data_IF_608485882819
#
_entry.id   IF_608485882819
#
_cell.length_a   1.000
_cell.length_b   1.000
_cell.length_c   1.000
_cell.angle_alpha   90.00
_cell.angle_beta   90.00
_cell.angle_gamma   90.00
#
_symmetry.space_group_name_H-M   'P 1'
#
loop_
_entity.id
_entity.type
_entity.pdbx_description
1 polymer ?
#
# COMPACT_ATOMS: atom_id res chain seq x y z
N UNK A 1 -15.17 -7.77 7.48
CA UNK A 1 -13.85 -8.10 8.54
C UNK A 1 -13.07 -8.89 8.23
N UNK A 2 -12.75 -9.80 7.35
CA UNK A 2 -12.03 -10.95 6.93
C UNK A 2 -11.06 -10.01 6.27
N UNK A 3 -11.20 -8.92 5.71
CA UNK A 3 -9.72 -8.82 5.19
C UNK A 3 -8.65 -7.91 6.11
N UNK A 4 -9.67 -6.77 6.97
CA UNK A 4 -8.66 -6.15 7.74
C UNK A 4 -7.76 -6.99 8.41
N UNK A 5 -8.37 -7.99 8.92
CA UNK A 5 -6.92 -9.67 9.88
C UNK A 5 -6.37 -9.92 8.69
N UNK A 6 -6.35 -9.72 7.82
CA UNK A 6 -5.86 -10.39 6.51
C UNK A 6 -4.48 -9.30 6.58
N UNK A 7 -4.62 -8.24 6.60
CA UNK A 7 -3.83 -7.14 5.91
C UNK A 7 -3.08 -7.40 7.35
N UNK A 8 -3.54 -7.07 8.50
CA UNK A 8 -2.86 -6.96 9.93
C UNK A 8 -1.97 -8.49 9.61
N UNK A 9 -2.40 -9.24 9.51
CA UNK A 9 -0.93 -10.80 9.31
C UNK A 9 0.04 -10.18 8.12
N UNK A 10 -0.41 -9.70 7.19
CA UNK A 10 0.59 -9.57 6.05
C UNK A 10 1.71 -8.69 6.58
N UNK A 11 1.45 -7.36 7.02
CA UNK A 11 2.44 -6.38 7.71
C UNK A 11 3.07 -6.84 8.82
N UNK A 12 2.65 -7.53 9.80
CA UNK A 12 3.34 -7.96 10.72
C UNK A 12 4.42 -9.03 9.99
N UNK A 13 3.82 -10.47 9.11
CA UNK A 13 5.11 -10.93 8.65
C UNK A 13 5.81 -10.26 7.35
N UNK A 14 5.71 -8.86 7.12
CA UNK A 14 6.60 -8.05 6.16
C UNK A 14 7.06 -7.50 7.14
N UNK A 15 6.98 -6.59 8.21
CA UNK A 15 7.89 -6.47 9.52
C UNK A 15 8.45 -7.09 10.18
N UNK A 16 8.39 -8.65 10.03
CA UNK A 16 9.53 -9.78 10.53
C UNK A 16 10.39 -10.27 9.12
N UNK A 17 10.62 -9.57 7.65
CA UNK A 17 11.39 -9.69 7.09
C UNK A 17 10.62 -10.36 5.62
N UNK A 18 9.38 -10.87 5.80
CA UNK A 18 8.72 -11.97 4.61
C UNK A 18 8.61 -11.31 3.61
N UNK A 19 9.23 -11.81 2.02
CA UNK A 19 8.90 -10.05 1.19
C UNK A 19 7.94 -11.16 0.20
N UNK A 20 7.29 -12.01 0.74
CA UNK A 20 6.09 -12.73 0.17
C UNK A 20 4.95 -11.99 0.60
N UNK A 21 4.87 -12.15 2.37
CA UNK A 21 3.81 -11.23 2.70
C UNK A 21 3.68 -9.43 2.04
N UNK A 22 4.98 -9.32 1.66
CA UNK A 22 5.19 -7.81 1.09
C UNK A 22 3.98 -7.57 -0.51
N UNK A 23 4.75 -8.65 -0.95
CA UNK A 23 4.17 -9.28 -2.35
C UNK A 23 2.31 -9.45 -2.63
N UNK A 24 2.08 -10.32 -1.40
CA UNK A 24 0.72 -10.44 -1.02
C UNK A 24 0.23 -9.11 -0.64
N UNK A 25 0.44 -8.35 0.18
CA UNK A 25 -0.53 -7.15 0.29
C UNK A 25 -0.03 -6.19 -0.75
N UNK A 26 1.18 -6.49 -1.72
CA UNK A 26 0.65 -5.55 -2.86
C UNK A 26 -0.35 -6.27 -3.59
N UNK A 27 -0.50 -7.23 -4.42
CA UNK A 27 -1.14 -7.69 -5.19
C UNK A 27 -2.64 -7.35 -4.64
N UNK A 28 -3.32 -7.28 -3.22
CA UNK A 28 -4.16 -7.16 -2.62
C UNK A 28 -4.60 -5.71 -3.09
N UNK A 29 -3.82 -4.91 -3.13
CA UNK A 29 -4.18 -3.71 -3.41
C UNK A 29 -3.44 -2.48 -4.17
N UNK A 30 -2.85 -3.01 -5.42
CA UNK A 30 -2.12 -2.65 -6.43
C UNK A 30 -3.62 -1.83 -7.78
N UNK A 31 -4.39 -2.94 -7.55
CA UNK A 31 -5.55 -2.21 -8.34
C UNK A 31 -6.30 -1.14 -8.25
N UNK A 32 -6.02 -0.89 -6.76
CA UNK A 32 -7.01 0.33 -6.19
C UNK A 32 -5.59 1.30 -6.03
N UNK A 33 -4.37 1.47 -6.17
CA UNK A 33 -3.71 2.26 -6.19
C UNK A 33 -3.98 2.67 -7.43
N UNK A 34 -3.14 1.97 -8.22
CA UNK A 34 -2.97 1.79 -9.40
C UNK A 34 -4.32 2.96 -10.14
N UNK A 35 -5.41 2.90 -9.89
CA UNK A 35 -7.23 3.00 -10.44
C UNK A 35 -6.71 4.48 -9.63
N UNK A 36 -6.24 4.90 -8.45
CA UNK A 36 -6.01 6.34 -7.94
C UNK A 36 -5.42 6.90 -8.34
N UNK A 37 -3.77 6.56 -8.61
CA UNK A 37 -3.07 7.85 -9.07
C UNK A 37 -3.27 7.54 -10.42
N UNK A 38 -3.50 6.99 -11.52
CA UNK A 38 -4.44 6.98 -12.86
C UNK A 38 -4.96 8.60 -12.89
N UNK A 39 -6.24 8.32 -12.06
CA UNK A 39 -7.29 9.20 -11.95
C UNK A 39 -6.08 10.92 -11.44
N UNK A 40 -5.17 11.09 -10.88
CA UNK A 40 -4.41 12.12 -10.31
C UNK A 40 -3.75 12.70 -10.76
N UNK A 41 -3.12 11.75 -11.30
CA UNK A 41 -1.87 12.24 -12.44
C UNK A 41 -2.16 12.87 -13.81
N UNK A 42 -1.25 13.90 -14.38
CA UNK A 42 -1.46 14.73 -15.47
C UNK A 42 -0.45 13.85 -16.69
N UNK A 43 -0.90 14.58 -18.00
CA UNK A 43 -0.11 13.83 -18.86
C UNK A 43 1.22 13.66 -18.72
N UNK A 44 2.02 13.98 -18.34
CA UNK A 44 3.60 13.96 -17.79
C UNK A 44 4.03 12.79 -17.38
N UNK A 45 3.58 12.53 -16.56
CA UNK A 45 3.90 11.77 -15.68
C UNK A 45 3.69 10.26 -15.60
N UNK A 46 4.71 9.25 -15.66
CA UNK A 46 4.15 7.79 -15.83
C UNK A 46 3.16 7.29 -14.29
N UNK A 47 2.24 6.79 -14.77
CA UNK A 47 1.66 6.23 -13.37
C UNK A 47 2.50 4.77 -12.72
N UNK A 48 3.09 4.25 -13.80
CA UNK A 48 3.91 2.95 -12.90
C UNK A 48 5.34 3.59 -11.94
N UNK A 49 5.96 4.52 -11.99
CA UNK A 49 6.69 5.14 -11.32
C UNK A 49 5.93 5.54 -10.41
N UNK A 50 4.71 6.22 -10.49
CA UNK A 50 4.38 6.99 -9.27
C UNK A 50 3.90 5.55 -8.28
N UNK A 51 3.09 4.66 -8.61
CA UNK A 51 2.95 3.55 -7.86
C UNK A 51 4.18 2.64 -7.14
N UNK A 52 4.92 2.88 -7.87
CA UNK A 52 6.07 2.13 -7.26
C UNK A 52 6.76 2.68 -6.17
N UNK A 53 6.80 4.14 -6.15
CA UNK A 53 7.30 5.35 -4.71
C UNK A 53 5.97 5.13 -3.93
N UNK A 54 4.48 5.07 -4.15
CA UNK A 54 3.90 4.74 -2.98
C UNK A 54 4.35 3.82 -2.73
N UNK A 55 4.38 2.43 -3.05
CA UNK A 55 5.00 1.18 -2.78
C UNK A 55 6.44 1.40 -1.84
N UNK A 56 7.02 2.03 -2.15
CA UNK A 56 8.65 2.46 -1.68
C UNK A 56 7.98 2.97 -0.22
N UNK A 57 7.03 4.02 -0.22
CA UNK A 57 6.68 4.88 0.84
C UNK A 57 6.11 4.03 1.92
N UNK A 58 5.19 3.33 1.36
CA UNK A 58 4.40 2.23 2.12
C UNK A 58 5.44 1.44 3.17
N UNK A 59 6.51 0.55 2.51
CA UNK A 59 7.22 -0.64 2.81
C UNK A 59 8.32 0.53 4.17
N UNK A 60 8.54 1.63 4.21
CA UNK A 60 8.94 2.26 4.98
C UNK A 60 8.30 3.12 5.90
N UNK A 61 7.21 3.22 5.78
CA UNK A 61 6.42 3.84 6.52
C UNK A 61 5.51 2.85 7.34
N UNK A 62 5.07 1.27 6.92
CA UNK A 62 4.93 0.04 7.79
C UNK A 62 4.68 0.03 9.05
N UNK A 63 6.54 0.18 9.39
CA UNK A 63 6.96 0.15 10.71
C UNK A 63 5.88 1.32 11.92
N UNK A 64 5.50 2.52 11.42
CA UNK A 64 5.23 3.44 12.04
C UNK A 64 3.51 3.60 11.97
N UNK A 65 3.02 2.30 11.64
CA UNK A 65 1.71 2.31 10.57
C UNK A 65 0.84 1.89 12.25
N UNK A 66 -0.01 3.06 12.55
CA UNK A 66 -1.14 2.13 13.78
C UNK A 66 -2.17 1.75 13.46
N UNK A 67 -1.78 -0.01 13.50
CA UNK A 67 -2.68 -1.22 13.45
C UNK A 67 -4.24 -1.22 13.19
N UNK A 68 -4.74 0.41 14.54
CA UNK A 68 -5.56 0.35 15.60
C UNK A 68 -6.81 0.93 14.39
N UNK A 69 -6.09 1.46 13.19
CA UNK A 69 -6.72 1.65 12.27
C UNK A 69 -6.77 1.19 10.84
N UNK A 70 -8.04 1.04 9.79
CA UNK A 70 -8.36 0.53 8.70
C UNK A 70 -7.02 0.94 7.76
N UNK A 71 -6.50 -0.07 7.51
CA UNK A 71 -5.05 0.07 6.44
C UNK A 71 -5.39 0.68 5.44
N UNK A 72 -6.72 0.32 4.21
CA UNK A 72 -6.51 0.89 3.00
C UNK A 72 -6.87 1.92 2.91
N UNK A 73 -7.98 2.72 4.07
CA UNK A 73 -7.60 4.14 3.96
C UNK A 73 -6.47 5.05 4.37
N UNK A 74 -5.56 4.03 5.04
CA UNK A 74 -4.17 5.05 5.48
C UNK A 74 -3.25 4.67 4.26
N UNK A 75 -3.12 3.85 3.53
CA UNK A 75 -2.47 3.55 2.36
C UNK A 75 -3.01 4.35 1.66
N UNK A 76 -4.36 4.55 0.85
CA UNK A 76 -5.04 5.47 0.34
C UNK A 76 -4.39 6.91 0.25
N UNK A 77 -4.29 7.42 1.51
CA UNK A 77 -3.42 9.18 2.24
C UNK A 77 -2.38 8.93 1.60
N UNK A 78 -1.61 7.37 1.57
CA UNK A 78 -0.21 7.86 0.97
C UNK A 78 -0.19 7.92 -0.53
N UNK A 79 -1.30 7.63 -1.13
CA UNK A 79 -1.28 8.02 -2.49
C UNK A 79 -1.37 9.20 -3.14
N UNK A 80 -2.66 10.17 -2.40
CA UNK A 80 -3.15 11.24 -2.19
C UNK A 80 -1.94 12.24 -2.42
N UNK A 81 -0.37 12.05 -1.17
CA UNK A 81 -0.49 13.17 -1.02
C UNK A 81 1.16 13.99 -1.85
#
# INVERSE_FOLDING_TARGET
>A
MDQETDYHNLIERTLSGSQEAYSELYDKTIQDIYRTAHFLIEEKVDVDDVVQEIYIQLYQSLSKYDRERPFRPWLMGLAVR
#
